data_IF_794246123366
#
_entry.id   IF_794246123366
#
_cell.length_a   1.000
_cell.length_b   1.000
_cell.length_c   1.000
_cell.angle_alpha   90.00
_cell.angle_beta   90.00
_cell.angle_gamma   90.00
#
_symmetry.space_group_name_H-M   'P 1'
#
loop_
_entity.id
_entity.type
_entity.pdbx_description
1 polymer ?
#
# COMPACT_ATOMS: atom_id res chain seq x y z
N UNK A 1 6.61 -49.49 -21.26
CA UNK A 1 6.38 -49.18 -20.19
C UNK A 1 6.53 -47.17 -20.12
N UNK A 2 5.34 -46.90 -20.52
CA UNK A 2 5.43 -45.32 -20.16
C UNK A 2 3.73 -44.63 -20.52
N UNK A 3 2.74 -45.52 -19.23
CA UNK A 3 1.66 -44.65 -19.20
C UNK A 3 1.70 -44.08 -17.60
N UNK A 4 2.62 -44.03 -17.25
CA UNK A 4 2.97 -43.32 -15.80
C UNK A 4 3.02 -41.94 -15.55
N UNK A 5 3.68 -41.24 -17.11
CA UNK A 5 3.82 -39.89 -17.13
C UNK A 5 2.83 -39.24 -17.82
N UNK A 6 1.69 -39.47 -18.27
CA UNK A 6 0.27 -38.76 -18.71
C UNK A 6 -0.18 -38.45 -17.24
N UNK A 7 -0.22 -38.53 -16.10
CA UNK A 7 -1.17 -37.75 -14.96
C UNK A 7 -0.48 -36.92 -14.24
N UNK A 8 0.73 -36.75 -14.56
CA UNK A 8 1.70 -35.45 -13.62
C UNK A 8 1.55 -34.02 -14.37
N UNK A 9 0.76 -34.04 -15.17
CA UNK A 9 0.23 -32.59 -15.84
C UNK A 9 -1.08 -31.91 -15.57
N UNK A 10 -1.45 -32.20 -14.03
CA UNK A 10 -2.65 -31.58 -13.66
C UNK A 10 -2.27 -30.85 -12.58
N UNK A 11 -1.00 -30.71 -11.94
CA UNK A 11 -0.46 -30.31 -10.53
C UNK A 11 0.45 -29.00 -10.77
N UNK A 12 1.08 -29.16 -11.90
CA UNK A 12 2.07 -27.80 -11.98
C UNK A 12 1.52 -26.19 -12.27
N UNK A 13 0.16 -26.16 -12.27
CA UNK A 13 -0.59 -24.56 -11.92
C UNK A 13 -0.72 -24.10 -10.85
N UNK A 14 -0.74 -24.27 -9.85
CA UNK A 14 -0.97 -24.32 -8.47
C UNK A 14 0.34 -23.60 -7.68
N UNK A 15 1.15 -22.80 -7.91
CA UNK A 15 2.49 -22.73 -7.18
C UNK A 15 2.84 -21.09 -7.82
N UNK A 16 1.95 -20.51 -9.13
CA UNK A 16 2.24 -18.90 -9.51
C UNK A 16 1.09 -17.69 -8.70
N UNK A 17 0.77 -18.30 -7.43
CA UNK A 17 0.16 -17.06 -7.11
C UNK A 17 0.28 -17.02 -5.57
N UNK A 18 1.25 -16.72 -5.20
CA UNK A 18 1.18 -16.07 -3.55
C UNK A 18 2.36 -15.25 -3.71
N UNK A 19 2.20 -14.27 -4.22
CA UNK A 19 2.80 -12.66 -4.21
C UNK A 19 1.92 -12.66 -2.58
N UNK A 20 2.90 -12.07 -2.07
CA UNK A 20 2.51 -11.72 -0.33
C UNK A 20 2.04 -10.45 -0.17
N UNK A 21 0.84 -9.91 -0.01
CA UNK A 21 -0.06 -9.11 0.25
C UNK A 21 0.86 -8.38 1.82
N UNK A 22 2.19 -7.94 1.68
CA UNK A 22 2.80 -7.32 2.73
C UNK A 22 1.59 -6.17 3.12
N UNK A 23 0.72 -6.52 3.21
CA UNK A 23 -0.34 -4.70 4.01
C UNK A 23 1.00 -4.46 5.75
N UNK A 24 1.90 -3.57 4.60
CA UNK A 24 2.52 -3.01 5.64
C UNK A 24 1.87 -2.36 6.35
N UNK A 25 1.46 -2.98 7.71
CA UNK A 25 0.78 -1.49 8.52
C UNK A 25 1.46 -0.51 9.66
N UNK A 26 2.06 0.22 8.10
CA UNK A 26 2.83 1.46 8.53
C UNK A 26 1.98 2.43 10.25
N UNK A 27 2.34 2.20 11.18
CA UNK A 27 2.30 2.84 12.21
C UNK A 27 1.65 4.49 11.66
N UNK A 28 0.38 4.80 12.20
CA UNK A 28 -0.27 6.24 12.01
C UNK A 28 0.47 7.02 12.55
N UNK A 29 1.20 7.83 11.45
CA UNK A 29 1.66 9.20 11.58
C UNK A 29 1.19 10.14 12.10
N UNK A 30 1.02 11.24 12.74
CA UNK A 30 0.33 12.26 13.26
C UNK A 30 0.89 13.44 13.68
N UNK A 31 0.59 14.55 12.85
CA UNK A 31 0.82 15.87 12.51
C UNK A 31 0.30 16.88 13.29
N UNK A 32 1.06 18.07 14.16
CA UNK A 32 -0.11 19.06 14.62
C UNK A 32 -0.57 19.66 13.51
N UNK A 33 0.12 20.29 12.36
CA UNK A 33 -0.12 20.98 11.21
C UNK A 33 0.62 20.97 10.02
N UNK A 34 0.15 21.54 8.88
CA UNK A 34 0.86 21.22 7.52
C UNK A 34 2.66 21.47 7.93
N UNK A 35 3.22 22.42 8.66
CA UNK A 35 4.56 22.75 8.45
C UNK A 35 5.49 22.07 9.28
N UNK A 36 4.79 20.76 10.31
CA UNK A 36 5.13 19.80 11.08
C UNK A 36 5.88 18.54 9.64
N UNK A 37 3.98 18.24 9.12
CA UNK A 37 4.09 17.52 7.98
C UNK A 37 4.97 17.33 6.98
N UNK A 38 4.76 18.68 6.28
CA UNK A 38 6.10 18.70 4.99
C UNK A 38 7.07 19.45 5.36
N UNK A 39 7.84 19.29 6.31
CA UNK A 39 9.49 18.80 6.66
C UNK A 39 9.59 17.61 5.89
N UNK A 40 8.96 16.46 6.41
CA UNK A 40 9.25 14.87 6.19
C UNK A 40 8.42 14.59 4.88
N UNK A 41 7.41 15.31 4.49
CA UNK A 41 6.77 14.95 3.29
C UNK A 41 6.49 16.29 2.61
N UNK A 42 7.58 16.78 1.74
CA UNK A 42 7.32 18.52 0.90
C UNK A 42 5.97 18.47 0.11
N UNK A 43 5.62 17.76 -0.30
CA UNK A 43 4.46 17.63 -1.24
C UNK A 43 3.02 16.86 -0.61
N UNK A 44 3.31 17.36 0.63
CA UNK A 44 1.95 16.27 0.81
C UNK A 44 1.94 14.88 1.02
N UNK A 45 0.55 14.51 1.81
CA UNK A 45 0.35 13.14 1.45
C UNK A 45 -0.72 12.95 1.24
N UNK A 46 -1.12 11.85 -0.14
CA UNK A 46 -2.65 11.40 -0.53
C UNK A 46 -3.31 10.29 0.61
N UNK A 47 -4.47 10.70 0.72
CA UNK A 47 -5.41 9.69 1.25
C UNK A 47 -4.89 8.19 1.14
N UNK A 48 -4.73 7.41 2.43
CA UNK A 48 -4.61 6.03 2.39
C UNK A 48 -2.79 6.46 3.03
N UNK A 49 -2.22 7.46 2.77
CA UNK A 49 -1.03 7.13 3.29
C UNK A 49 -1.00 7.37 5.28
N UNK A 50 -0.07 6.78 6.06
CA UNK A 50 0.28 6.79 7.38
C UNK A 50 -0.28 7.98 7.87
N UNK A 51 0.63 9.04 7.38
CA UNK A 51 0.71 10.41 7.48
C UNK A 51 -0.89 11.31 7.57
N UNK A 52 -1.58 10.96 6.70
CA UNK A 52 -3.06 11.04 6.45
C UNK A 52 -3.69 11.69 7.03
N UNK A 53 -4.93 12.60 7.50
CA UNK A 53 -5.29 13.03 8.24
C UNK A 53 -6.61 14.18 7.43
N UNK A 54 -7.43 14.24 7.73
CA UNK A 54 -8.74 14.88 6.86
C UNK A 54 -8.49 15.87 7.25
N UNK A 55 -8.11 16.13 8.77
CA UNK A 55 -8.16 17.63 9.43
C UNK A 55 -6.50 18.45 8.47
N UNK A 56 -6.13 17.94 8.03
CA UNK A 56 -4.65 18.48 7.26
C UNK A 56 -5.31 18.62 5.61
N UNK A 57 -6.13 18.21 5.52
CA UNK A 57 -6.76 18.33 4.04
C UNK A 57 -7.91 19.46 3.86
N UNK A 58 -7.82 20.66 3.50
CA UNK A 58 -8.26 21.89 4.10
C UNK A 58 -9.38 21.88 2.64
N UNK A 59 -9.44 21.20 1.78
CA UNK A 59 -10.53 21.23 0.52
C UNK A 59 -11.15 19.98 0.57
N UNK A 60 -10.53 18.73 1.21
CA UNK A 60 -10.84 17.41 1.36
C UNK A 60 -10.86 16.63 -0.65
N UNK A 61 -10.31 17.09 -0.94
CA UNK A 61 -9.53 16.36 -2.20
C UNK A 61 -8.97 15.02 -2.11
N UNK A 62 -8.28 14.63 -1.08
CA UNK A 62 -7.76 13.12 -0.70
C UNK A 62 -6.32 13.82 -0.29
N UNK A 63 -5.81 14.97 -0.91
CA UNK A 63 -4.18 15.25 -0.23
C UNK A 63 -4.04 16.36 0.67
N UNK A 64 -3.80 15.48 1.89
CA UNK A 64 -3.34 16.57 2.90
C UNK A 64 -2.39 17.17 2.88
N UNK A 65 -2.01 18.80 2.90
CA UNK A 65 -1.14 19.43 3.17
C UNK A 65 -0.44 19.75 1.58
N UNK A 66 -1.07 19.79 0.98
CA UNK A 66 -0.69 19.89 -0.46
C UNK A 66 -0.05 21.48 -0.57
N UNK A 67 1.05 21.85 -1.30
CA UNK A 67 1.49 23.40 -1.65
C UNK A 67 1.22 23.97 -3.02
#
# INVERSE_FOLDING_TARGET
MVKKVFLTLLTATLVFSFTSLNAEVEAKETFKNCKELNKKYPKGVKKGHSAYSAKLDRDNDGWACEK
#
